data_IF_193899331865
#
_entry.id   IF_193899331865
#
_cell.length_a   1.000
_cell.length_b   1.000
_cell.length_c   1.000
_cell.angle_alpha   90.00
_cell.angle_beta   90.00
_cell.angle_gamma   90.00
#
_symmetry.space_group_name_H-M   'P 1'
#
loop_
_entity.id
_entity.type
_entity.pdbx_description
1 polymer ?
#
# COMPACT_ATOMS: atom_id res chain seq x y z
N UNK A 1 2.47 -14.42 -1.66
CA UNK A 1 2.53 -12.95 -2.01
C UNK A 1 1.31 -11.72 -2.29
N UNK A 2 0.93 -10.85 -1.99
CA UNK A 2 -0.33 -10.09 -2.03
C UNK A 2 0.51 -8.50 -2.13
N UNK A 3 0.78 -8.07 -2.85
CA UNK A 3 0.89 -6.41 -3.07
C UNK A 3 0.02 -5.64 -3.85
N UNK A 4 -0.12 -5.14 -2.67
CA UNK A 4 -1.28 -4.17 -2.38
C UNK A 4 -0.40 -2.41 -2.42
N UNK A 5 -1.61 -1.45 -3.50
CA UNK A 5 -0.94 -0.19 -3.47
C UNK A 5 -2.25 0.26 -3.75
N UNK A 6 -2.31 1.60 -2.28
CA UNK A 6 -2.89 2.69 -1.77
C UNK A 6 -2.66 4.11 -2.36
N UNK A 7 -4.06 4.49 -2.61
CA UNK A 7 -3.98 5.75 -3.60
C UNK A 7 -4.75 6.73 -2.78
N UNK A 8 -4.42 7.64 -2.30
CA UNK A 8 -5.29 8.56 -1.69
C UNK A 8 -6.42 7.71 -0.55
N UNK A 9 -6.14 6.32 -0.12
CA UNK A 9 -7.31 5.84 0.76
C UNK A 9 -7.76 6.17 1.97
N UNK A 10 -7.02 7.16 2.11
CA UNK A 10 -7.84 8.19 3.38
C UNK A 10 -9.09 8.82 2.54
N UNK A 11 -9.71 9.27 1.64
CA UNK A 11 -10.48 9.57 0.71
C UNK A 11 -11.99 8.59 0.45
N UNK A 12 -11.22 7.25 0.08
CA UNK A 12 -11.71 6.60 -0.48
C UNK A 12 -12.31 4.82 0.75
N UNK A 13 -12.90 4.97 1.40
CA UNK A 13 -13.27 4.22 2.09
C UNK A 13 -13.92 2.81 1.79
N UNK A 14 -14.16 2.59 0.81
CA UNK A 14 -13.91 1.22 0.37
C UNK A 14 -12.34 0.57 -0.20
N UNK A 15 -11.85 1.51 -0.43
CA UNK A 15 -10.09 0.90 -0.70
C UNK A 15 -9.29 0.83 0.63
N UNK A 16 -9.94 1.08 2.12
CA UNK A 16 -9.13 1.35 3.28
C UNK A 16 -10.08 -0.18 3.93
N UNK A 17 -11.12 -0.67 3.48
CA UNK A 17 -11.92 -1.76 3.92
C UNK A 17 -11.88 -2.90 2.93
N UNK A 18 -11.49 -2.77 1.88
CA UNK A 18 -10.34 -4.36 1.28
C UNK A 18 -9.15 -4.41 1.45
N UNK A 19 -8.44 -3.46 2.06
CA UNK A 19 -7.06 -3.32 2.20
C UNK A 19 -7.12 -4.00 3.28
N UNK A 20 -7.83 -4.00 4.49
CA UNK A 20 -8.13 -4.55 5.94
C UNK A 20 -8.52 -5.70 5.48
N UNK A 21 -9.37 -5.81 4.90
CA UNK A 21 -9.66 -7.25 4.75
C UNK A 21 -8.76 -8.52 3.88
N UNK A 22 -7.67 -7.54 3.43
CA UNK A 22 -6.48 -8.10 2.69
C UNK A 22 -5.72 -8.78 3.33
N UNK A 23 -5.52 -7.65 4.85
CA UNK A 23 -4.48 -8.22 6.01
C UNK A 23 -5.17 -8.87 7.07
N UNK A 24 -6.21 -9.01 6.84
CA UNK A 24 -6.96 -10.18 7.51
C UNK A 24 -6.62 -12.02 7.31
N UNK A 25 -7.28 -11.51 6.24
CA UNK A 25 -6.97 -12.60 5.30
C UNK A 25 -5.36 -13.61 4.29
N UNK A 26 -4.47 -12.63 5.06
CA UNK A 26 -3.10 -13.07 4.34
C UNK A 26 -2.32 -12.82 5.15
N UNK A 27 -1.23 -13.78 5.48
CA UNK A 27 -0.15 -13.21 6.23
C UNK A 27 1.29 -12.74 5.18
N UNK A 28 0.56 -12.54 4.45
CA UNK A 28 2.06 -11.88 3.70
C UNK A 28 1.75 -10.66 2.49
N UNK A 29 1.56 -9.46 2.87
CA UNK A 29 1.41 -8.88 2.16
C UNK A 29 2.09 -7.52 2.04
N UNK A 30 2.28 -6.67 1.53
CA UNK A 30 3.29 -5.73 1.55
C UNK A 30 2.19 -4.78 0.58
N UNK A 31 2.15 -3.16 1.73
CA UNK A 31 1.28 -2.55 1.28
C UNK A 31 2.24 -1.06 1.14
N UNK A 32 1.92 -0.71 0.21
CA UNK A 32 2.54 0.71 -0.76
C UNK A 32 1.57 1.77 -0.85
N UNK A 33 2.17 2.45 -0.54
CA UNK A 33 1.25 4.63 -0.49
C UNK A 33 2.02 5.06 -1.47
N UNK A 34 1.31 5.11 -2.25
CA UNK A 34 1.61 5.60 -4.06
C UNK A 34 1.18 7.20 -4.09
N UNK A 35 0.89 7.80 -2.89
CA UNK A 35 0.76 9.66 -3.21
C UNK A 35 0.73 9.98 -1.94
N UNK A 36 -0.23 9.84 -1.41
CA UNK A 36 -0.10 10.63 0.67
C UNK A 36 0.74 9.31 1.27
N UNK A 37 1.60 9.48 2.52
CA UNK A 37 2.53 8.24 3.12
C UNK A 37 1.19 7.99 4.32
N UNK A 38 0.26 8.60 4.27
CA UNK A 38 -0.51 8.47 5.18
C UNK A 38 -1.33 7.40 5.87
N UNK A 39 -1.79 7.06 4.08
CA UNK A 39 -2.76 5.63 3.95
C UNK A 39 -2.80 4.77 4.30
N UNK A 40 -1.06 4.41 4.82
CA UNK A 40 -0.42 3.17 5.48
C UNK A 40 -0.78 3.40 7.54
N UNK A 41 -1.24 4.60 7.69
CA UNK A 41 -1.39 4.44 9.00
C UNK A 41 -2.89 4.28 9.30
N UNK A 42 -3.65 4.24 8.50
CA UNK A 42 -5.12 4.01 8.56
C UNK A 42 -5.36 2.13 8.21
N UNK A 43 -4.21 1.52 8.40
CA UNK A 43 -4.33 0.28 8.08
C UNK A 43 -4.38 -0.81 9.28
N UNK A 44 -4.79 -1.84 9.58
CA UNK A 44 -5.28 -2.42 10.39
C UNK A 44 -3.88 -3.41 10.51
N UNK A 45 -2.89 -3.13 11.35
CA UNK A 45 -1.60 -3.98 11.64
C UNK A 45 -1.37 -4.24 10.40
N UNK A 46 -0.80 -3.45 9.67
CA UNK A 46 0.26 -3.50 8.41
C UNK A 46 1.39 -4.52 8.37
N UNK A 47 1.71 -5.15 7.71
CA UNK A 47 3.02 -6.04 7.90
C UNK A 47 4.35 -5.17 7.37
N UNK A 48 4.38 -5.32 6.09
CA UNK A 48 5.68 -4.89 5.49
C UNK A 48 4.38 -3.11 4.55
N UNK A 49 6.03 -2.64 4.92
CA UNK A 49 4.73 -0.94 4.17
C UNK A 49 5.75 -0.34 3.44
N UNK A 50 5.66 -0.07 2.08
CA UNK A 50 6.26 1.03 1.56
C UNK A 50 5.54 2.35 0.94
N UNK A 51 6.52 3.67 1.03
CA UNK A 51 5.91 4.80 0.83
C UNK A 51 6.62 5.32 -0.47
N UNK A 52 5.98 5.78 -1.48
CA UNK A 52 6.89 5.73 -2.77
C UNK A 52 6.13 7.37 -3.12
N UNK A 53 5.70 8.14 -2.19
CA UNK A 53 5.50 9.85 -2.38
C UNK A 53 4.42 10.31 -3.41
N UNK A 54 4.82 9.14 -4.63
CA UNK A 54 4.37 9.47 -6.35
C UNK A 54 4.27 8.58 -6.37
N UNK A 55 3.32 8.62 -8.06
CA UNK A 55 3.20 7.22 -8.70
C UNK A 55 3.78 7.26 -10.39
N UNK A 56 4.56 8.29 -9.96
CA UNK A 56 5.61 8.79 -11.66
C UNK A 56 6.09 7.42 -12.41
N UNK A 57 6.46 6.93 -13.44
CA UNK A 57 6.82 5.85 -14.00
C UNK A 57 8.24 5.77 -13.22
N UNK A 58 8.67 6.60 -12.95
CA UNK A 58 9.91 6.52 -12.43
C UNK A 58 10.17 6.30 -10.89
N UNK A 59 9.04 6.59 -10.54
CA UNK A 59 8.74 5.90 -8.75
C UNK A 59 8.36 4.85 -8.89
N UNK A 60 7.41 4.23 -9.88
CA UNK A 60 7.67 2.81 -10.13
C UNK A 60 8.92 2.15 -10.33
N UNK A 61 9.62 2.19 -11.26
CA UNK A 61 10.94 1.47 -11.69
C UNK A 61 12.09 1.61 -10.23
N UNK A 62 11.75 2.52 -9.90
CA UNK A 62 12.72 2.12 -8.08
C UNK A 62 12.21 1.48 -6.94
N UNK A 63 10.37 1.29 -7.01
CA UNK A 63 9.65 0.83 -6.54
C UNK A 63 9.73 -0.94 -6.91
N UNK A 64 9.70 -1.27 -8.27
CA UNK A 64 10.22 -2.53 -8.76
C UNK A 64 11.22 -3.10 -7.99
N UNK A 65 13.11 -2.08 -8.42
CA UNK A 65 14.01 -2.59 -7.99
C UNK A 65 14.31 -2.75 -5.94
N UNK A 66 13.11 -2.18 -5.92
CA UNK A 66 13.10 -2.70 -4.63
C UNK A 66 12.19 -4.01 -3.49
N UNK A 67 11.22 -4.28 -4.61
CA UNK A 67 10.50 -5.14 -4.77
C UNK A 67 11.13 -6.90 -5.08
N UNK A 68 11.92 -6.90 -5.78
CA UNK A 68 12.67 -7.91 -6.73
C UNK A 68 13.62 -7.72 -6.98
#
# INVERSE_FOLDING_TARGET
MVIMCLYNAQFMKYQLFLANKLLEAHNSVVSIAMRNPYDIDLLVRPQTTIKTFEYTPLSMDSLLSVLF
#
